data_IF_557691070390
#
_entry.id   IF_557691070390
#
_cell.length_a   1.000
_cell.length_b   1.000
_cell.length_c   1.000
_cell.angle_alpha   90.00
_cell.angle_beta   90.00
_cell.angle_gamma   90.00
#
_symmetry.space_group_name_H-M   'P 1'
#
loop_
_entity.id
_entity.type
_entity.pdbx_description
1 polymer ?
#
# COMPACT_ATOMS: atom_id res chain seq x y z
N UNK A 1 25.72 5.67 61.17
CA UNK A 1 27.08 6.84 60.95
C UNK A 1 26.51 7.22 59.70
N UNK A 2 26.67 8.71 59.34
CA UNK A 2 27.38 9.68 59.52
C UNK A 2 28.68 9.10 58.52
N UNK A 3 29.07 10.17 57.46
CA UNK A 3 28.89 11.34 57.20
C UNK A 3 28.47 11.50 55.44
N UNK A 4 27.81 12.31 54.72
CA UNK A 4 28.65 13.87 54.33
C UNK A 4 29.74 14.18 54.04
N UNK A 5 29.99 15.08 52.58
CA UNK A 5 31.03 15.82 51.54
C UNK A 5 30.55 15.38 50.34
N UNK A 6 30.11 16.29 49.39
CA UNK A 6 29.81 17.88 49.41
C UNK A 6 30.90 18.64 49.02
N UNK A 7 31.63 19.03 48.14
CA UNK A 7 32.49 20.30 47.31
C UNK A 7 32.40 20.06 46.06
N UNK A 8 32.07 21.17 44.89
CA UNK A 8 31.76 22.58 44.66
C UNK A 8 33.41 23.17 44.01
N UNK A 9 33.22 23.96 43.12
CA UNK A 9 34.58 25.19 43.14
C UNK A 9 35.58 24.57 41.60
N UNK A 10 35.97 25.17 41.19
CA UNK A 10 35.34 26.49 39.61
C UNK A 10 36.37 26.46 38.60
N UNK A 11 35.94 27.35 37.52
CA UNK A 11 35.31 28.26 36.92
C UNK A 11 35.99 29.29 35.39
N UNK A 12 35.50 29.98 34.58
CA UNK A 12 36.08 30.34 33.81
C UNK A 12 36.36 30.18 32.65
N UNK A 13 35.92 30.88 31.43
CA UNK A 13 35.63 32.71 30.98
C UNK A 13 36.45 32.91 30.34
N UNK A 14 36.44 32.79 28.76
CA UNK A 14 36.54 33.52 27.49
C UNK A 14 35.47 33.62 26.17
N UNK A 15 35.35 34.71 25.54
CA UNK A 15 34.75 35.82 25.18
C UNK A 15 35.75 36.23 23.81
N UNK A 16 34.54 36.73 22.72
CA UNK A 16 34.59 37.55 21.94
C UNK A 16 34.05 36.76 20.70
N UNK A 17 33.11 37.98 20.14
CA UNK A 17 33.07 39.25 19.19
C UNK A 17 33.68 38.80 17.86
N UNK A 18 33.15 39.31 16.62
CA UNK A 18 32.00 40.10 16.36
C UNK A 18 31.73 40.12 14.53
N UNK A 19 30.96 39.60 13.85
CA UNK A 19 30.30 41.04 12.92
C UNK A 19 28.89 39.83 12.04
N UNK A 20 27.72 40.68 11.68
CA UNK A 20 27.44 41.82 11.60
C UNK A 20 27.41 42.12 10.07
N UNK A 21 26.67 42.00 9.16
CA UNK A 21 26.59 42.27 8.33
C UNK A 21 24.72 42.64 7.61
N UNK A 22 23.85 43.11 6.94
CA UNK A 22 22.89 43.20 6.91
C UNK A 22 22.10 43.82 5.79
N UNK A 23 21.20 42.82 5.06
CA UNK A 23 20.15 43.54 4.67
C UNK A 23 20.72 44.41 3.35
N UNK A 24 19.50 44.81 2.18
CA UNK A 24 18.44 45.09 2.32
C UNK A 24 17.32 44.47 1.40
N UNK A 25 15.86 44.49 1.53
CA UNK A 25 15.25 43.90 0.90
C UNK A 25 15.10 45.35 -0.61
N UNK A 26 14.37 45.05 -1.62
CA UNK A 26 13.54 45.61 -2.40
C UNK A 26 12.13 45.51 -3.11
N UNK A 27 11.62 46.31 -3.50
CA UNK A 27 10.20 45.71 -3.40
C UNK A 27 9.38 47.13 -4.26
N UNK A 28 9.10 46.19 -5.09
CA UNK A 28 9.04 47.64 -6.52
C UNK A 28 7.45 46.82 -7.41
N UNK A 29 6.35 47.75 -7.03
CA UNK A 29 5.65 48.68 -7.71
C UNK A 29 4.19 47.63 -8.45
N UNK A 30 2.85 47.99 -7.62
CA UNK A 30 1.89 47.52 -8.74
C UNK A 30 1.41 48.51 -9.30
N UNK A 31 1.09 48.66 -10.67
CA UNK A 31 0.40 49.61 -11.50
C UNK A 31 0.85 48.77 -12.80
N UNK A 32 -0.63 48.54 -13.54
CA UNK A 32 -2.41 49.17 -13.88
C UNK A 32 -2.81 49.19 -14.94
N UNK A 33 -4.14 48.53 -15.09
CA UNK A 33 -5.43 48.78 -16.27
C UNK A 33 -4.63 48.01 -17.62
N UNK A 34 -5.64 47.30 -18.32
CA UNK A 34 -6.67 47.51 -19.29
C UNK A 34 -7.53 45.77 -19.20
N UNK A 35 -8.90 45.15 -19.27
CA UNK A 35 -9.91 46.10 -19.80
C UNK A 35 -9.96 45.48 -20.89
N UNK A 36 -11.07 44.25 -21.21
CA UNK A 36 -11.99 44.12 -22.36
C UNK A 36 -12.84 43.37 -22.17
N UNK A 37 -13.83 43.22 -21.59
CA UNK A 37 -15.14 43.08 -22.49
C UNK A 37 -14.87 41.66 -23.67
N UNK A 38 -15.79 40.24 -23.00
CA UNK A 38 -17.39 40.50 -23.88
C UNK A 38 -17.42 39.94 -25.56
N UNK A 39 -17.28 38.53 -25.49
CA UNK A 39 -18.83 37.77 -26.27
C UNK A 39 -19.30 37.14 -26.03
N UNK A 40 -20.28 37.49 -26.11
CA UNK A 40 -21.65 36.04 -26.20
C UNK A 40 -21.91 35.58 -27.54
N UNK A 41 -21.66 34.16 -27.07
CA UNK A 41 -22.70 33.64 -27.75
C UNK A 41 -23.43 32.43 -27.21
N UNK A 42 -24.55 32.24 -28.06
CA UNK A 42 -26.33 32.26 -27.67
C UNK A 42 -26.63 30.57 -28.36
N UNK A 43 -27.68 29.64 -27.72
CA UNK A 43 -27.84 29.44 -28.63
C UNK A 43 -27.89 28.20 -29.29
N UNK A 44 -27.98 26.45 -29.21
CA UNK A 44 -29.00 25.73 -29.23
C UNK A 44 -29.49 24.77 -28.21
N UNK A 45 -30.77 25.11 -27.63
CA UNK A 45 -31.36 23.56 -27.03
C UNK A 45 -31.48 22.31 -27.80
N UNK A 46 -30.94 21.01 -27.85
CA UNK A 46 -31.94 20.27 -28.53
C UNK A 46 -33.04 19.63 -28.32
N UNK A 47 -34.12 19.38 -29.03
CA UNK A 47 -35.57 19.25 -28.35
C UNK A 47 -35.87 17.73 -28.82
N UNK A 48 -37.13 17.59 -27.69
CA UNK A 48 -37.05 15.89 -27.05
C UNK A 48 -37.90 15.57 -28.57
N UNK A 49 -36.95 14.15 -28.70
CA UNK A 49 -37.72 13.34 -29.59
C UNK A 49 -38.16 12.14 -29.05
N UNK A 50 -39.56 12.53 -29.27
CA UNK A 50 -41.13 11.86 -29.17
C UNK A 50 -41.16 10.17 -30.04
N UNK A 51 -40.84 8.49 -29.01
CA UNK A 51 -41.19 7.62 -29.84
C UNK A 51 -42.42 6.60 -28.86
N UNK A 52 -43.06 6.90 -29.27
CA UNK A 52 -44.18 6.32 -28.74
C UNK A 52 -44.48 4.73 -29.84
N UNK A 53 -44.37 3.18 -29.41
CA UNK A 53 -44.11 3.01 -30.10
C UNK A 53 -45.31 1.47 -29.07
N UNK A 54 -45.89 1.04 -29.59
CA UNK A 54 -47.22 0.34 -28.55
C UNK A 54 -46.86 -1.04 -28.48
N UNK A 55 -46.87 -1.64 -27.08
CA UNK A 55 -46.65 -2.97 -27.02
C UNK A 55 -47.86 -4.08 -27.57
N UNK A 56 -47.73 -4.72 -27.85
CA UNK A 56 -48.15 -6.16 -28.96
C UNK A 56 -48.20 -7.18 -27.59
N UNK A 57 -49.77 -7.45 -27.32
CA UNK A 57 -51.01 -7.49 -26.69
C UNK A 57 -50.13 -9.15 -26.12
N UNK A 58 -50.65 -10.10 -25.15
CA UNK A 58 -49.79 -11.11 -24.53
C UNK A 58 -50.21 -12.64 -25.58
N UNK A 59 -49.70 -13.42 -26.24
CA UNK A 59 -50.38 -14.61 -26.27
C UNK A 59 -49.84 -15.59 -25.23
N UNK A 60 -50.96 -16.90 -25.73
CA UNK A 60 -51.55 -17.65 -24.76
C UNK A 60 -50.40 -18.57 -24.26
N UNK A 61 -50.11 -18.95 -22.77
CA UNK A 61 -49.29 -20.12 -22.66
C UNK A 61 -50.02 -21.37 -22.98
N UNK A 62 -49.28 -22.31 -23.58
CA UNK A 62 -49.38 -23.43 -23.49
C UNK A 62 -49.26 -24.44 -22.20
N UNK A 63 -49.88 -25.23 -21.62
CA UNK A 63 -49.55 -25.90 -20.26
C UNK A 63 -48.10 -26.58 -20.44
N UNK A 64 -47.00 -26.75 -19.28
CA UNK A 64 -46.17 -27.60 -19.06
C UNK A 64 -46.44 -28.55 -18.34
N UNK A 65 -46.14 -30.21 -18.67
CA UNK A 65 -46.56 -31.40 -18.11
C UNK A 65 -45.77 -31.02 -16.14
N UNK A 66 -46.44 -31.63 -15.53
CA UNK A 66 -45.93 -31.99 -13.92
C UNK A 66 -45.25 -33.27 -14.27
N UNK A 67 -43.71 -33.06 -13.96
CA UNK A 67 -42.79 -34.16 -13.27
C UNK A 67 -42.22 -33.80 -12.27
N UNK A 68 -42.37 -35.18 -11.74
CA UNK A 68 -41.19 -35.57 -10.21
C UNK A 68 -40.01 -35.88 -10.92
N UNK A 69 -38.80 -35.50 -10.83
CA UNK A 69 -37.63 -36.07 -11.04
C UNK A 69 -36.35 -35.04 -10.12
N UNK A 70 -34.93 -35.88 -9.54
CA UNK A 70 -34.18 -35.52 -8.84
C UNK A 70 -33.12 -34.78 -10.19
N UNK A 71 -32.86 -33.32 -9.99
CA UNK A 71 -31.24 -32.65 -10.81
C UNK A 71 -30.98 -31.82 -10.30
N UNK A 72 -30.38 -31.49 -9.43
CA UNK A 72 -29.89 -30.11 -8.59
C UNK A 72 -28.42 -29.84 -9.69
N UNK A 73 -28.31 -29.76 -10.93
CA UNK A 73 -27.57 -28.45 -11.24
C UNK A 73 -27.95 -27.05 -11.33
N UNK A 74 -29.53 -27.26 -11.58
CA UNK A 74 -30.14 -26.20 -12.32
C UNK A 74 -30.13 -24.91 -11.07
N UNK A 75 -30.69 -25.02 -10.38
CA UNK A 75 -30.95 -24.42 -9.08
C UNK A 75 -29.42 -23.02 -8.91
N UNK A 76 -28.30 -24.05 -8.70
CA UNK A 76 -27.09 -22.73 -8.18
C UNK A 76 -26.88 -21.99 -9.01
N UNK A 77 -26.88 -22.70 -10.58
CA UNK A 77 -26.54 -21.70 -11.88
C UNK A 77 -27.89 -20.58 -12.15
N UNK A 78 -29.23 -21.17 -11.32
CA UNK A 78 -30.04 -20.11 -11.24
C UNK A 78 -30.16 -18.91 -10.23
N UNK A 79 -29.58 -19.75 -8.82
CA UNK A 79 -29.23 -18.59 -7.56
C UNK A 79 -27.71 -17.90 -8.28
N UNK A 80 -26.89 -18.23 -8.61
CA UNK A 80 -25.60 -17.02 -9.54
C UNK A 80 -26.35 -16.03 -10.08
N UNK A 81 -27.47 -16.46 -11.10
CA UNK A 81 -27.73 -15.46 -12.10
C UNK A 81 -28.48 -14.64 -11.31
N UNK A 82 -28.96 -14.95 -10.00
CA UNK A 82 -30.21 -14.29 -9.49
C UNK A 82 -29.24 -12.98 -8.49
N UNK A 83 -28.12 -13.58 -8.01
CA UNK A 83 -26.87 -12.47 -7.26
C UNK A 83 -26.44 -11.67 -8.16
N UNK A 84 -26.17 -11.99 -9.62
CA UNK A 84 -25.64 -11.47 -10.52
C UNK A 84 -26.21 -10.30 -11.00
N UNK A 85 -27.81 -10.53 -11.25
CA UNK A 85 -29.19 -9.98 -11.63
C UNK A 85 -29.68 -9.01 -10.25
N UNK A 86 -29.10 -9.40 -9.52
CA UNK A 86 -29.56 -8.04 -8.33
C UNK A 86 -28.41 -6.94 -8.61
N UNK A 87 -27.28 -7.66 -8.60
CA UNK A 87 -25.88 -6.75 -8.28
C UNK A 87 -26.00 -5.96 -9.67
N UNK A 88 -26.72 -6.08 -10.70
CA UNK A 88 -26.54 -5.42 -12.19
C UNK A 88 -28.39 -4.72 -11.51
N UNK A 89 -29.18 -5.33 -10.86
CA UNK A 89 -30.60 -4.33 -10.75
C UNK A 89 -30.37 -3.12 -9.50
N UNK A 90 -29.01 -3.11 -9.19
CA UNK A 90 -28.76 -1.64 -8.51
C UNK A 90 -29.25 -0.48 -10.10
N UNK A 91 -30.50 0.26 -9.56
CA UNK A 91 -30.54 1.29 -9.72
C UNK A 91 -29.26 2.37 -10.12
N UNK A 92 -29.08 3.19 -10.81
CA UNK A 92 -27.44 3.59 -11.26
C UNK A 92 -27.42 4.80 -9.83
N UNK A 93 -26.70 4.05 -9.10
CA UNK A 93 -26.17 4.92 -7.75
C UNK A 93 -25.93 6.42 -7.91
N UNK A 94 -26.48 7.25 -7.30
CA UNK A 94 -25.82 8.72 -7.82
C UNK A 94 -24.31 9.13 -7.59
N UNK A 95 -23.89 9.74 -8.14
CA UNK A 95 -22.64 9.99 -8.86
C UNK A 95 -21.98 10.88 -8.38
N UNK A 96 -21.70 10.79 -6.86
CA UNK A 96 -20.70 11.85 -6.32
C UNK A 96 -19.60 12.49 -6.60
N UNK A 97 -18.91 13.40 -7.17
CA UNK A 97 -17.75 13.74 -7.73
C UNK A 97 -17.03 14.72 -6.42
N UNK A 98 -15.34 14.40 -6.12
CA UNK A 98 -15.06 15.28 -5.09
C UNK A 98 -13.82 15.44 -5.25
N UNK A 99 -13.27 16.51 -5.15
CA UNK A 99 -11.54 17.15 -5.42
C UNK A 99 -11.35 17.88 -4.16
N UNK A 100 -9.94 17.75 -4.30
CA UNK A 100 -9.35 17.45 -2.62
C UNK A 100 -9.46 16.96 -1.50
N UNK A 101 -9.07 17.21 -0.28
CA UNK A 101 -9.11 15.47 0.75
C UNK A 101 -10.44 15.86 1.64
N UNK A 102 -10.99 14.64 1.91
CA UNK A 102 -12.19 14.84 2.98
C UNK A 102 -11.38 14.31 4.36
N UNK A 103 -11.66 15.17 5.41
CA UNK A 103 -11.10 15.48 6.60
C UNK A 103 -12.54 14.91 7.55
N UNK A 104 -11.98 13.77 8.04
CA UNK A 104 -12.92 12.99 9.27
C UNK A 104 -12.73 12.90 10.95
N UNK A 105 -12.06 13.94 11.60
CA UNK A 105 -11.96 14.50 12.65
C UNK A 105 -13.27 14.76 13.35
N UNK A 106 -12.88 13.36 14.76
CA UNK A 106 -13.68 14.07 15.86
C UNK A 106 -15.28 14.11 15.40
N UNK A 107 -16.03 13.60 14.53
CA UNK A 107 -17.15 13.28 13.62
C UNK A 107 -17.32 11.70 13.07
N UNK A 108 -18.56 11.83 12.62
CA UNK A 108 -18.47 10.51 11.99
C UNK A 108 -19.10 11.31 10.69
N UNK A 109 -19.04 10.55 9.57
CA UNK A 109 -19.20 10.70 7.99
C UNK A 109 -19.29 9.65 7.63
N UNK A 110 -20.89 10.09 6.66
CA UNK A 110 -21.30 8.58 6.29
C UNK A 110 -21.54 8.68 4.90
N UNK A 111 -21.21 7.90 3.57
CA UNK A 111 -21.46 7.62 2.21
C UNK A 111 -22.19 6.19 2.08
N UNK A 112 -23.15 6.50 1.75
CA UNK A 112 -24.08 5.63 1.65
C UNK A 112 -25.21 5.42 -0.08
N UNK A 113 -25.01 4.35 -0.37
CA UNK A 113 -26.02 3.81 -2.20
C UNK A 113 -25.25 5.20 -3.10
N UNK A 114 -24.27 5.70 -3.22
CA UNK A 114 -23.45 6.17 -4.27
C UNK A 114 -22.09 5.65 -4.78
N UNK A 115 -22.29 6.00 -6.00
CA UNK A 115 -20.71 5.80 -6.53
C UNK A 115 -19.56 7.60 -6.52
N UNK A 116 -19.10 7.40 -5.13
CA UNK A 116 -18.38 8.52 -4.82
C UNK A 116 -16.68 8.49 -5.57
N UNK A 117 -16.65 9.36 -6.75
CA UNK A 117 -15.61 9.22 -7.23
C UNK A 117 -14.52 10.42 -6.39
N UNK A 118 -13.54 10.23 -6.23
CA UNK A 118 -12.52 11.01 -4.89
C UNK A 118 -11.32 11.14 -5.99
N UNK A 119 -11.15 12.56 -5.92
CA UNK A 119 -9.17 12.78 -6.35
C UNK A 119 -8.99 13.94 -5.24
N UNK A 120 -8.00 13.11 -4.36
CA UNK A 120 -7.17 13.36 -3.10
C UNK A 120 -7.41 12.32 -2.24
N UNK A 121 -6.50 13.06 -0.88
CA UNK A 121 -6.43 12.00 0.01
C UNK A 121 -7.69 11.70 1.15
N UNK A 122 -7.70 11.00 1.90
CA UNK A 122 -9.00 10.88 3.12
C UNK A 122 -8.58 10.69 4.32
N UNK A 123 -8.84 11.38 5.64
CA UNK A 123 -8.06 11.63 6.51
C UNK A 123 -9.35 11.34 7.81
N UNK A 124 -8.98 10.20 8.48
CA UNK A 124 -9.64 10.02 9.60
C UNK A 124 -9.18 9.92 11.13
N UNK A 125 -9.27 10.94 11.99
CA UNK A 125 -8.42 11.27 13.23
C UNK A 125 -9.21 11.19 14.09
N UNK A 126 -8.27 11.07 15.90
CA UNK A 126 -8.79 11.39 16.96
C UNK A 126 -10.12 10.47 17.03
N UNK A 127 -11.29 10.84 17.55
CA UNK A 127 -12.83 9.86 17.69
C UNK A 127 -13.44 10.03 16.14
N UNK A 128 -12.68 10.62 15.05
CA UNK A 128 -13.54 10.26 13.71
C UNK A 128 -13.41 9.05 13.57
N UNK A 129 -15.30 9.02 12.56
CA UNK A 129 -15.58 7.71 11.92
C UNK A 129 -15.93 7.51 10.44
N UNK A 130 -15.53 6.90 9.59
CA UNK A 130 -16.12 7.28 8.84
C UNK A 130 -16.87 5.46 8.17
N UNK A 131 -18.15 6.06 7.89
CA UNK A 131 -19.05 4.71 7.67
C UNK A 131 -19.60 4.80 6.12
N UNK A 132 -18.88 3.59 5.32
CA UNK A 132 -19.03 3.37 3.99
C UNK A 132 -20.19 2.64 3.44
N UNK A 133 -21.33 2.43 2.80
CA UNK A 133 -22.43 1.68 2.80
C UNK A 133 -22.92 1.56 1.69
N UNK A 134 -23.33 0.28 0.94
CA UNK A 134 -23.77 0.05 -0.47
C UNK A 134 -23.47 1.25 -1.69
N UNK A 135 -21.88 1.08 -1.68
CA UNK A 135 -21.56 1.99 -2.34
C UNK A 135 -20.31 1.32 -3.12
N UNK A 136 -19.70 2.37 -4.08
CA UNK A 136 -18.16 2.08 -4.50
C UNK A 136 -17.67 3.31 -4.35
N UNK A 137 -16.17 3.31 -3.88
CA UNK A 137 -15.26 4.31 -3.68
C UNK A 137 -14.44 4.73 -5.08
N UNK A 138 -14.49 5.34 -5.64
CA UNK A 138 -13.49 5.45 -6.62
C UNK A 138 -12.18 6.56 -6.64
N UNK A 139 -11.09 5.58 -6.63
CA UNK A 139 -9.60 6.93 -6.33
C UNK A 139 -9.30 7.21 -7.22
N UNK A 140 -9.75 8.66 -7.93
CA UNK A 140 -9.25 9.06 -9.05
C UNK A 140 -7.75 9.64 -8.81
N UNK A 141 -6.88 8.54 -9.53
CA UNK A 141 -5.37 9.26 -9.53
C UNK A 141 -4.76 9.27 -10.74
N UNK A 142 -3.41 10.14 -11.10
CA UNK A 142 -3.55 10.07 -12.24
C UNK A 142 -1.84 9.21 -12.65
N UNK A 143 -1.41 8.88 -11.34
CA UNK A 143 0.10 7.96 -11.80
C UNK A 143 -0.54 6.90 -9.89
N UNK A 144 0.64 6.12 -9.57
CA UNK A 144 0.60 5.44 -8.61
C UNK A 144 1.27 6.04 -7.14
N UNK A 145 0.19 5.93 -6.04
CA UNK A 145 0.60 6.32 -4.78
C UNK A 145 0.16 7.63 -4.71
N UNK A 146 -0.64 8.57 -6.03
CA UNK A 146 -0.33 10.10 -5.80
C UNK A 146 -1.31 10.52 -4.51
N UNK A 147 -2.43 9.83 -4.29
CA UNK A 147 -3.34 10.16 -3.18
C UNK A 147 -3.20 9.10 -1.79
N UNK A 148 -3.55 8.90 -0.97
CA UNK A 148 -3.75 7.59 0.05
C UNK A 148 -4.53 8.12 0.78
N UNK A 149 -5.44 6.88 1.68
CA UNK A 149 -6.21 7.10 2.74
C UNK A 149 -5.52 7.04 3.98
N UNK A 150 -5.39 7.66 4.88
CA UNK A 150 -4.96 7.52 6.28
C UNK A 150 -6.02 7.47 7.35
N UNK A 151 -6.16 6.17 8.40
CA UNK A 151 -7.21 6.24 9.43
C UNK A 151 -6.01 5.76 11.08
N UNK A 152 -6.31 7.13 11.96
CA UNK A 152 -5.19 7.47 12.78
C UNK A 152 -6.22 7.36 14.19
N UNK A 153 -5.17 7.18 15.11
CA UNK A 153 -5.54 7.36 16.67
C UNK A 153 -7.13 6.00 16.54
N UNK A 154 -8.08 7.09 18.06
CA UNK A 154 -8.95 5.87 18.27
C UNK A 154 -10.04 6.12 17.23
N UNK A 155 -9.72 6.46 15.64
CA UNK A 155 -10.97 6.73 14.67
C UNK A 155 -11.61 5.03 14.34
N UNK A 156 -12.47 4.77 13.81
CA UNK A 156 -13.28 4.28 12.90
C UNK A 156 -13.73 4.08 11.64
N UNK A 157 -13.27 2.93 10.61
CA UNK A 157 -13.28 2.84 9.26
C UNK A 157 -14.49 1.46 9.22
N UNK A 158 -15.75 1.56 8.85
CA UNK A 158 -16.74 1.04 8.77
C UNK A 158 -17.69 0.89 7.07
N UNK A 159 -16.88 -0.17 6.41
CA UNK A 159 -17.56 -0.63 5.08
C UNK A 159 -18.15 -1.99 5.36
N UNK A 160 -19.66 -1.66 4.51
CA UNK A 160 -20.33 -2.67 4.83
C UNK A 160 -20.50 -2.73 3.06
N UNK A 161 -20.78 -3.84 2.17
CA UNK A 161 -21.21 -3.69 0.27
C UNK A 161 -20.01 -2.57 -0.08
N UNK A 162 -18.80 -2.74 0.00
CA UNK A 162 -18.10 -1.69 -0.54
C UNK A 162 -17.49 -1.99 -2.02
N UNK A 163 -17.71 -1.53 -2.68
CA UNK A 163 -16.42 -2.01 -4.31
C UNK A 163 -15.42 -1.14 -3.74
N UNK A 164 -14.41 -1.09 -4.12
CA UNK A 164 -12.89 -0.11 -3.97
C UNK A 164 -12.56 -0.22 -5.03
N UNK A 165 -12.05 1.38 -6.28
CA UNK A 165 -11.68 0.70 -7.47
C UNK A 165 -10.52 2.28 -7.46
N UNK A 166 -9.66 1.80 -8.33
CA UNK A 166 -8.01 1.95 -8.53
C UNK A 166 -8.18 3.22 -9.73
N UNK A 167 -8.51 2.77 -10.64
CA UNK A 167 -8.29 2.88 -12.15
C UNK A 167 -7.01 2.24 -12.46
N UNK A 168 -7.14 1.18 -11.94
CA UNK A 168 -5.80 0.10 -12.55
C UNK A 168 -4.19 1.03 -12.02
N UNK A 169 -4.21 1.32 -11.24
CA UNK A 169 -3.18 1.78 -10.32
C UNK A 169 -3.02 1.92 -8.71
N UNK A 170 -1.50 1.54 -8.16
CA UNK A 170 -1.45 1.58 -7.07
C UNK A 170 -2.24 2.28 -6.11
N UNK A 171 -2.72 2.58 -4.59
CA UNK A 171 -2.94 3.49 -3.93
C UNK A 171 -2.89 2.57 -2.58
N UNK A 172 -2.90 3.19 -1.51
CA UNK A 172 -2.15 2.64 -0.36
C UNK A 172 -3.68 2.74 1.17
N UNK A 173 -3.90 2.55 1.83
CA UNK A 173 -4.80 2.59 3.14
C UNK A 173 -3.71 2.46 4.01
N UNK A 174 -3.63 3.12 5.21
CA UNK A 174 -2.85 3.48 6.34
C UNK A 174 -3.46 3.52 7.46
N UNK A 175 -3.06 2.52 8.36
CA UNK A 175 -3.98 2.24 9.47
C UNK A 175 -2.91 2.49 11.18
N UNK A 176 -2.85 3.57 11.94
CA UNK A 176 -2.05 3.75 12.66
C UNK A 176 -2.48 4.25 14.00
N UNK A 177 -1.63 3.84 15.16
CA UNK A 177 -1.95 4.70 16.75
C UNK A 177 -3.79 3.94 16.85
N UNK A 178 -3.83 2.50 16.80
CA UNK A 178 -5.17 2.05 17.88
C UNK A 178 -6.54 2.36 16.82
N UNK A 179 -6.88 2.56 15.49
CA UNK A 179 -8.05 2.71 14.98
C UNK A 179 -8.64 1.39 14.90
N UNK A 180 -9.81 1.46 14.69
CA UNK A 180 -11.06 0.02 14.76
C UNK A 180 -11.24 -0.01 13.44
N UNK A 181 -11.33 -1.09 12.58
CA UNK A 181 -11.81 -1.34 11.05
C UNK A 181 -12.64 -2.32 10.79
N UNK A 182 -13.68 -2.77 10.28
CA UNK A 182 -14.76 -3.09 9.96
C UNK A 182 -15.23 -3.34 8.47
N UNK A 183 -14.74 -4.53 7.90
CA UNK A 183 -15.01 -4.59 6.33
C UNK A 183 -15.73 -6.19 6.63
N UNK A 184 -17.04 -5.78 5.60
CA UNK A 184 -17.77 -6.68 5.77
C UNK A 184 -18.33 -6.95 4.38
N UNK A 185 -18.29 -7.74 3.20
CA UNK A 185 -18.55 -7.79 1.78
C UNK A 185 -17.63 -6.54 0.95
N UNK A 186 -16.75 -6.13 1.45
CA UNK A 186 -15.44 -5.31 1.05
C UNK A 186 -14.75 -5.99 -0.48
N UNK A 187 -14.77 -5.50 -1.42
CA UNK A 187 -13.93 -6.13 -2.34
C UNK A 187 -13.14 -4.96 -3.34
N UNK A 188 -11.89 -5.16 -4.15
CA UNK A 188 -10.99 -4.22 -4.87
C UNK A 188 -11.81 -4.88 -6.50
N UNK A 189 -11.98 -3.87 -7.27
CA UNK A 189 -12.20 -3.92 -8.36
C UNK A 189 -11.24 -3.78 -9.10
N UNK A 190 -11.03 -4.53 -10.38
CA UNK A 190 -9.53 -4.89 -11.46
C UNK A 190 -8.52 -5.23 -10.78
N UNK A 191 -7.43 -4.91 -11.45
CA UNK A 191 -5.91 -6.19 -11.09
C UNK A 191 -5.24 -4.74 -9.79
N UNK A 192 -5.61 -4.00 -9.09
CA UNK A 192 -4.92 -3.34 -8.50
C UNK A 192 -6.29 -2.55 -6.89
N UNK A 193 -6.47 -3.66 -6.49
CA UNK A 193 -7.43 -3.88 -4.54
C UNK A 193 -6.13 -2.46 -4.19
N UNK A 194 -6.38 -1.94 -3.74
CA UNK A 194 -6.43 -1.09 -2.71
C UNK A 194 -5.06 -2.02 -1.54
N UNK A 195 -4.33 -1.60 -1.29
CA UNK A 195 -3.48 -2.54 -0.32
C UNK A 195 -3.50 -1.81 0.88
N UNK A 196 -3.37 -1.98 1.94
CA UNK A 196 -4.10 -2.20 3.38
C UNK A 196 -2.55 -2.15 3.87
N UNK A 197 -2.15 -1.21 4.75
CA UNK A 197 -0.61 -1.03 5.62
C UNK A 197 -1.74 -0.95 7.25
N UNK A 198 -0.66 -1.64 8.28
CA UNK A 198 -1.04 -1.18 9.22
C UNK A 198 0.13 -1.41 10.64
N UNK A 199 -0.17 -0.73 11.51
CA UNK A 199 0.86 -0.44 12.63
C UNK A 199 -0.07 0.09 14.42
N UNK A 200 0.90 -0.17 15.06
CA UNK A 200 0.80 0.33 16.40
C UNK A 200 -0.86 0.34 16.90
N UNK A 201 -1.20 -0.88 17.47
CA UNK A 201 -2.75 -1.12 18.19
C UNK A 201 -4.09 -1.13 17.20
N UNK A 202 -3.56 -1.43 16.10
CA UNK A 202 -4.83 -1.73 15.18
C UNK A 202 -5.53 -2.61 15.34
N UNK A 203 -7.06 -3.00 15.42
CA UNK A 203 -7.59 -4.15 15.37
C UNK A 203 -8.66 -4.34 13.88
N UNK A 204 -8.67 -5.01 13.10
CA UNK A 204 -9.53 -5.75 12.13
C UNK A 204 -10.28 -6.13 12.47
N UNK A 205 -11.54 -6.33 11.99
CA UNK A 205 -12.91 -7.23 11.99
C UNK A 205 -13.57 -7.24 10.56
N UNK A 206 -13.04 -8.63 9.99
CA UNK A 206 -13.08 -8.74 8.44
C UNK A 206 -13.99 -10.09 7.90
N UNK A 207 -15.17 -9.94 7.32
CA UNK A 207 -15.88 -10.57 7.10
C UNK A 207 -16.23 -10.43 5.81
N UNK A 208 -16.83 -11.83 4.76
CA UNK A 208 -16.95 -11.50 3.55
C UNK A 208 -16.69 -11.34 2.60
N UNK A 209 -15.09 -10.76 2.31
CA UNK A 209 -14.00 -9.48 2.08
C UNK A 209 -12.87 -10.02 1.05
N UNK A 210 -12.58 -9.61 0.70
CA UNK A 210 -10.98 -9.54 -0.31
C UNK A 210 -9.79 -8.62 -0.07
N UNK A 211 -8.96 -9.04 1.19
CA UNK A 211 -8.20 -8.14 1.29
C UNK A 211 -6.46 -8.62 1.49
N UNK A 212 -5.87 -7.17 0.57
CA UNK A 212 -4.58 -7.62 1.09
C UNK A 212 -3.84 -6.60 1.53
N UNK A 213 -2.86 -6.82 2.50
CA UNK A 213 -2.54 -6.53 4.63
C UNK A 213 -1.66 -6.93 4.74
N UNK A 214 -0.46 -5.20 4.64
CA UNK A 214 0.36 -5.64 5.69
C UNK A 214 0.54 -5.14 7.41
N UNK A 215 0.88 -5.99 8.04
CA UNK A 215 0.52 -6.05 9.88
C UNK A 215 1.85 -6.23 9.82
N UNK A 216 2.23 -4.82 11.13
CA UNK A 216 3.31 -4.85 11.53
C UNK A 216 3.24 -4.33 13.04
N UNK A 217 4.02 -4.30 14.37
CA UNK A 217 3.77 -4.15 15.57
C UNK A 217 2.52 -5.13 16.35
N UNK A 218 1.91 -4.73 16.89
CA UNK A 218 0.96 -4.59 17.69
C UNK A 218 -0.64 -4.99 16.62
N UNK A 219 -0.78 -5.91 16.27
CA UNK A 219 -1.80 -5.68 15.18
C UNK A 219 -3.14 -7.06 15.59
N UNK A 220 -3.93 -7.00 15.60
CA UNK A 220 -4.82 -7.75 15.57
C UNK A 220 -6.24 -7.80 14.48
N UNK A 221 -5.71 -9.34 13.80
CA UNK A 221 -7.26 -9.13 12.44
C UNK A 221 -7.83 -10.46 13.69
N UNK A 222 -9.24 -10.48 13.40
CA UNK A 222 -10.28 -11.70 13.00
C UNK A 222 -11.22 -11.34 11.96
N UNK A 223 -11.29 -12.78 11.30
CA UNK A 223 -11.20 -12.75 9.58
C UNK A 223 -12.18 -13.70 9.82
N UNK A 224 -13.13 -14.26 8.99
CA UNK A 224 -14.10 -15.00 8.72
C UNK A 224 -14.96 -14.76 6.97
N UNK A 225 -14.83 -16.18 6.27
CA UNK A 225 -15.29 -16.09 5.11
C UNK A 225 -14.69 -15.43 3.94
N UNK A 226 -13.22 -15.29 4.20
CA UNK A 226 -12.87 -14.01 3.37
C UNK A 226 -11.33 -14.65 2.37
N UNK A 227 -11.27 -14.08 1.21
CA UNK A 227 -9.85 -14.63 0.33
C UNK A 227 -8.97 -13.19 0.69
N UNK A 228 -7.65 -13.64 1.45
CA UNK A 228 -7.06 -12.92 2.69
C UNK A 228 -5.32 -13.04 1.34
N UNK A 229 -4.69 -11.76 1.57
CA UNK A 229 -3.23 -11.96 1.27
C UNK A 229 -2.47 -11.08 2.21
N UNK A 230 -2.40 -11.62 3.39
CA UNK A 230 -1.15 -11.01 4.69
C UNK A 230 0.33 -10.61 4.19
N UNK A 231 0.85 -9.54 4.64
CA UNK A 231 2.13 -9.27 4.44
C UNK A 231 2.86 -9.23 6.27
N UNK A 232 4.05 -9.88 6.58
CA UNK A 232 4.51 -9.81 7.95
C UNK A 232 5.25 -9.01 8.17
N UNK A 233 5.35 -7.77 8.47
CA UNK A 233 6.85 -6.95 8.94
C UNK A 233 7.36 -7.67 10.21
N UNK A 234 8.33 -8.20 10.71
CA UNK A 234 9.08 -9.02 11.69
C UNK A 234 10.13 -8.26 12.18
N UNK A 235 9.94 -7.82 13.36
CA UNK A 235 11.26 -7.38 13.97
C UNK A 235 11.39 -7.58 15.59
N UNK A 236 12.38 -8.19 16.07
CA UNK A 236 13.16 -8.82 17.03
C UNK A 236 12.51 -10.08 17.21
N UNK A 237 11.66 -10.51 16.12
CA UNK A 237 11.07 -12.09 16.29
C UNK A 237 12.18 -13.45 15.93
N UNK A 238 11.77 -14.54 16.69
CA UNK A 238 12.70 -15.74 15.80
C UNK A 238 11.82 -17.03 16.00
N UNK A 239 11.55 -17.72 15.19
CA UNK A 239 10.67 -18.71 15.19
C UNK A 239 11.06 -19.72 13.71
N UNK A 240 9.87 -20.91 13.40
CA UNK A 240 9.26 -21.14 12.30
C UNK A 240 8.34 -21.30 12.17
N UNK A 241 7.72 -21.09 10.77
CA UNK A 241 6.49 -20.82 10.49
C UNK A 241 5.91 -21.60 9.41
N UNK A 242 4.86 -22.20 9.53
CA UNK A 242 4.18 -22.96 8.25
C UNK A 242 2.75 -21.73 7.83
N UNK A 243 3.15 -21.38 6.73
CA UNK A 243 1.76 -20.64 6.44
C UNK A 243 1.04 -21.35 5.73
N UNK A 244 -0.06 -21.80 6.04
CA UNK A 244 -1.35 -22.45 4.74
C UNK A 244 -1.45 -21.09 3.66
N UNK A 245 -1.67 -22.50 2.45
CA UNK A 245 -2.55 -21.92 1.00
C UNK A 245 -3.91 -22.54 0.67
N UNK A 246 -4.42 -21.72 0.13
CA UNK A 246 -5.75 -21.79 -0.17
C UNK A 246 -6.63 -22.09 1.08
N UNK A 247 -7.67 -22.64 0.99
CA UNK A 247 -8.95 -22.44 1.96
C UNK A 247 -8.15 -22.83 3.81
N UNK A 248 -9.75 -22.91 4.82
CA UNK A 248 -8.73 -23.31 5.94
C UNK A 248 -10.14 -23.35 6.80
N UNK A 249 -10.26 -23.57 7.61
CA UNK A 249 -11.53 -23.86 8.38
C UNK A 249 -11.82 -22.79 9.69
N UNK A 250 -10.56 -23.19 9.98
CA UNK A 250 -9.41 -21.91 11.42
C UNK A 250 -8.55 -22.21 11.49
N UNK A 251 -7.67 -20.85 11.51
CA UNK A 251 -6.49 -20.92 11.86
C UNK A 251 -6.33 -19.60 12.39
N UNK A 252 -5.14 -19.77 13.70
CA UNK A 252 -4.67 -18.60 14.57
C UNK A 252 -3.28 -18.45 14.59
N UNK A 253 -2.80 -17.62 14.51
CA UNK A 253 -1.30 -17.20 14.18
C UNK A 253 -0.95 -16.06 15.27
N UNK A 254 0.41 -16.42 15.99
CA UNK A 254 0.71 -15.31 17.07
C UNK A 254 2.21 -14.99 16.54
N UNK A 255 2.60 -13.79 16.45
CA UNK A 255 4.07 -13.65 16.84
C UNK A 255 4.39 -12.35 17.20
N UNK A 256 5.28 -12.75 18.25
CA UNK A 256 6.02 -11.70 18.72
C UNK A 256 6.96 -10.67 18.68
N UNK A 257 6.78 -9.29 18.39
CA UNK A 257 6.90 -8.49 17.04
C UNK A 257 7.24 -6.98 17.52
N UNK A 258 8.73 -7.16 18.41
CA UNK A 258 9.16 -5.98 19.14
C UNK A 258 8.87 -6.60 20.97
N UNK A 259 9.33 -6.34 21.84
CA UNK A 259 9.34 -7.01 23.05
C UNK A 259 7.92 -7.10 24.11
N UNK A 260 6.87 -6.29 23.51
CA UNK A 260 5.69 -5.87 23.88
C UNK A 260 4.90 -6.03 22.90
N UNK A 261 4.92 -6.37 21.80
CA UNK A 261 3.71 -6.28 20.81
C UNK A 261 3.60 -7.58 20.25
N UNK A 262 2.69 -7.71 19.72
CA UNK A 262 1.90 -9.36 19.40
C UNK A 262 1.56 -8.88 17.92
N UNK A 263 1.40 -9.17 17.03
CA UNK A 263 0.60 -10.07 15.82
C UNK A 263 -0.11 -10.89 16.12
N UNK A 264 -1.58 -10.39 16.10
CA UNK A 264 -2.55 -11.81 16.22
C UNK A 264 -3.48 -12.01 15.24
N UNK A 265 -3.46 -13.15 14.69
CA UNK A 265 -4.41 -13.50 13.17
C UNK A 265 -5.24 -14.64 13.71
N UNK A 266 -6.82 -14.32 14.19
CA UNK A 266 -7.26 -15.61 14.04
C UNK A 266 -8.57 -15.51 12.54
N UNK A 267 -8.43 -16.47 11.94
CA UNK A 267 -9.29 -16.67 10.66
C UNK A 267 -10.14 -17.90 10.71
N UNK A 268 -10.97 -18.12 10.20
CA UNK A 268 -12.05 -18.77 9.80
C UNK A 268 -12.87 -19.23 8.29
N UNK A 269 -12.80 -20.17 8.01
CA UNK A 269 -13.50 -20.64 6.90
C UNK A 269 -12.75 -19.74 5.59
N UNK A 270 -11.75 -19.55 5.47
CA UNK A 270 -11.02 -18.32 4.64
C UNK A 270 -9.77 -19.16 3.87
N UNK A 271 -9.74 -18.35 2.95
CA UNK A 271 -8.49 -18.30 1.81
C UNK A 271 -7.00 -17.57 1.88
N UNK A 272 -6.50 -18.10 1.92
CA UNK A 272 -5.04 -17.82 2.02
C UNK A 272 -4.36 -17.75 0.30
N UNK A 273 -4.80 -16.98 -0.45
CA UNK A 273 -4.23 -16.67 -1.85
C UNK A 273 -2.66 -16.77 -1.72
N UNK A 274 -1.90 -15.88 -1.10
CA UNK A 274 -0.95 -15.64 -0.89
C UNK A 274 -0.28 -14.85 0.46
N UNK A 275 0.90 -15.08 0.49
CA UNK A 275 1.77 -14.39 2.05
C UNK A 275 2.88 -13.35 1.31
N UNK A 276 3.33 -12.60 2.11
CA UNK A 276 4.52 -11.83 2.19
C UNK A 276 4.95 -11.61 3.99
N UNK A 277 6.56 -10.96 3.76
CA UNK A 277 7.09 -10.83 4.92
C UNK A 277 7.92 -9.88 4.66
N UNK A 278 8.37 -8.81 5.30
CA UNK A 278 9.25 -7.87 5.37
C UNK A 278 10.51 -8.41 6.99
N UNK A 279 10.82 -9.05 6.62
CA UNK A 279 11.97 -8.99 8.12
C UNK A 279 12.46 -8.02 7.93
N UNK A 280 12.23 -6.75 8.92
CA UNK A 280 13.01 -5.77 9.30
C UNK A 280 13.94 -5.55 10.02
N UNK A 281 14.45 -6.07 11.23
CA UNK A 281 15.32 -6.10 12.08
C UNK A 281 15.16 -7.38 13.31
N UNK A 282 16.28 -7.39 13.59
CA UNK A 282 16.94 -8.93 14.44
C UNK A 282 15.92 -10.04 14.52
N UNK A 283 15.72 -10.37 13.09
CA UNK A 283 15.28 -11.68 12.91
C UNK A 283 15.85 -12.74 12.60
N UNK A 284 15.07 -13.97 13.30
CA UNK A 284 15.85 -15.39 13.03
C UNK A 284 15.03 -16.39 12.52
N UNK A 285 14.33 -16.23 11.50
CA UNK A 285 13.10 -16.97 10.53
C UNK A 285 13.29 -17.95 10.01
N UNK A 286 12.32 -18.81 9.83
CA UNK A 286 12.72 -20.12 9.20
C UNK A 286 10.99 -20.22 8.62
N UNK A 287 10.24 -20.09 7.06
CA UNK A 287 9.52 -20.31 6.27
C UNK A 287 9.43 -22.24 6.36
N UNK A 288 8.22 -22.73 6.14
CA UNK A 288 8.23 -23.81 6.28
C UNK A 288 7.15 -23.91 5.34
N UNK A 289 7.06 -24.87 3.94
CA UNK A 289 5.91 -25.32 2.98
C UNK A 289 5.06 -24.40 2.20
N UNK A 290 5.66 -23.37 2.38
CA UNK A 290 4.99 -21.83 2.45
C UNK A 290 4.81 -21.32 0.74
N UNK A 291 4.07 -20.03 0.37
CA UNK A 291 3.95 -19.46 -0.61
C UNK A 291 3.59 -18.28 -0.63
N UNK A 292 5.00 -17.46 -0.98
CA UNK A 292 5.32 -16.26 -0.62
C UNK A 292 5.97 -15.09 -1.47
N UNK A 293 5.95 -13.85 -0.74
CA UNK A 293 7.11 -12.50 -1.51
C UNK A 293 7.85 -12.19 -0.22
N UNK A 294 9.10 -12.16 -0.75
CA UNK A 294 10.20 -12.11 0.42
C UNK A 294 10.64 -10.20 0.27
N UNK A 295 10.15 -9.94 1.83
CA UNK A 295 10.89 -8.32 1.71
C UNK A 295 12.67 -8.30 2.69
N UNK A 296 13.40 -8.32 3.21
CA UNK A 296 14.23 -7.90 3.49
C UNK A 296 15.00 -6.67 3.99
N UNK A 297 15.12 -6.33 5.01
CA UNK A 297 16.13 -5.02 5.29
C UNK A 297 17.17 -4.81 5.48
N UNK A 298 17.95 -3.83 5.32
CA UNK A 298 19.36 -3.66 5.85
C UNK A 298 19.12 -2.01 6.56
N UNK A 299 19.73 -2.24 7.56
CA UNK A 299 20.18 -0.75 8.51
C UNK A 299 18.76 0.08 8.80
N UNK A 300 17.48 -1.15 9.44
CA UNK A 300 16.78 -0.68 9.95
C UNK A 300 16.71 -1.14 11.15
N UNK A 301 18.25 -1.00 11.56
CA UNK A 301 18.54 -1.07 13.40
C UNK A 301 18.83 1.02 13.77
N UNK A 302 17.85 1.64 13.82
CA UNK A 302 18.09 3.04 13.98
C UNK A 302 18.57 3.57 15.14
N UNK A 303 18.92 2.75 16.14
CA UNK A 303 20.29 2.62 17.11
C UNK A 303 21.66 2.69 16.84
N UNK A 304 21.94 2.00 15.68
CA UNK A 304 22.59 2.18 14.86
C UNK A 304 23.98 3.61 14.66
N UNK A 305 25.03 3.32 15.20
CA UNK A 305 25.63 4.24 14.69
C UNK A 305 26.08 4.49 13.08
N UNK A 306 26.16 5.84 12.58
CA UNK A 306 26.55 5.82 11.16
C UNK A 306 28.17 5.21 10.86
N UNK A 307 29.05 5.04 11.53
CA UNK A 307 30.19 4.09 11.50
C UNK A 307 30.25 3.00 11.32
N UNK A 308 28.36 2.34 11.64
CA UNK A 308 28.75 0.93 11.58
C UNK A 308 27.20 0.95 10.23
N UNK A 309 27.26 1.43 9.64
CA UNK A 309 26.31 1.08 7.69
C UNK A 309 26.59 -0.17 7.59
N UNK A 310 25.00 -0.91 7.50
CA UNK A 310 24.93 -1.67 7.06
C UNK A 310 25.70 -1.72 5.49
N UNK A 311 26.65 -3.37 4.90
CA UNK A 311 26.52 -3.59 3.46
C UNK A 311 26.71 -5.08 3.40
N UNK A 312 25.20 -4.90 2.46
CA UNK A 312 25.06 -6.20 2.12
C UNK A 312 25.18 -6.33 0.66
N UNK A 313 25.61 -7.99 0.17
CA UNK A 313 25.91 -8.21 -1.00
C UNK A 313 24.68 -9.55 -0.63
N UNK A 314 23.71 -9.81 -2.46
CA UNK A 314 22.70 -11.01 -1.70
C UNK A 314 23.06 -11.24 -3.82
N UNK A 315 22.94 -12.62 -4.19
CA UNK A 315 22.56 -12.96 -5.46
C UNK A 315 21.97 -14.21 -5.86
N UNK A 316 20.96 -14.21 -6.80
CA UNK A 316 20.24 -15.38 -7.37
C UNK A 316 18.80 -15.90 -6.21
N UNK A 317 18.52 -14.43 -6.59
CA UNK A 317 17.23 -14.38 -5.72
C UNK A 317 16.10 -15.04 -6.49
N UNK A 318 15.55 -15.82 -6.89
CA UNK A 318 14.79 -16.28 -7.94
C UNK A 318 13.55 -16.60 -7.72
N UNK A 319 12.39 -16.15 -8.76
CA UNK A 319 11.08 -17.20 -8.73
C UNK A 319 10.92 -18.03 -8.81
N UNK A 320 11.13 -19.06 -7.59
CA UNK A 320 11.16 -20.49 -7.31
C UNK A 320 11.02 -21.10 -6.06
N UNK A 321 10.65 -22.69 -5.86
CA UNK A 321 10.51 -23.18 -4.94
C UNK A 321 11.77 -23.25 -4.07
N UNK A 322 12.51 -23.22 -2.99
CA UNK A 322 13.61 -23.68 -2.78
C UNK A 322 13.49 -24.65 -1.54
N UNK A 323 13.66 -25.74 -1.86
CA UNK A 323 13.89 -27.12 -1.15
C UNK A 323 14.62 -26.46 0.42
N UNK A 324 15.49 -26.23 0.55
CA UNK A 324 16.52 -25.40 1.61
C UNK A 324 17.43 -24.28 1.17
N UNK A 325 17.20 -23.56 1.95
CA UNK A 325 17.91 -22.31 1.34
C UNK A 325 17.69 -21.01 2.78
N UNK A 326 19.24 -20.78 3.06
CA UNK A 326 19.22 -19.78 4.19
C UNK A 326 20.25 -18.33 3.49
N UNK A 327 19.99 -17.48 4.19
CA UNK A 327 20.04 -16.02 4.19
C UNK A 327 20.86 -14.95 5.11
N UNK A 328 21.71 -14.71 5.64
CA UNK A 328 21.97 -13.83 6.12
C UNK A 328 21.75 -12.37 5.53
N UNK A 329 21.30 -11.32 6.14
CA UNK A 329 20.91 -10.18 5.51
C UNK A 329 20.74 -9.39 6.71
N UNK A 330 22.13 -8.27 7.28
CA UNK A 330 22.83 -7.25 8.16
C UNK A 330 22.16 -7.83 9.55
N UNK A 331 21.12 -7.42 9.89
CA UNK A 331 20.63 -7.98 11.42
C UNK A 331 19.47 -9.80 11.50
N UNK A 332 19.26 -9.42 9.62
CA UNK A 332 18.21 -10.48 9.90
C UNK A 332 18.54 -12.20 9.17
N UNK A 333 18.09 -13.30 9.51
CA UNK A 333 18.66 -14.60 9.02
C UNK A 333 17.44 -14.89 8.71
N UNK A 334 17.30 -15.78 7.58
CA UNK A 334 16.20 -16.18 6.97
C UNK A 334 16.55 -17.78 6.41
N UNK A 335 15.88 -18.50 6.73
CA UNK A 335 15.85 -19.29 6.44
C UNK A 335 14.29 -19.96 5.23
N UNK A 336 14.38 -20.98 4.22
CA UNK A 336 13.02 -21.27 3.78
C UNK A 336 13.52 -22.71 3.08
N UNK A 337 11.95 -23.64 3.55
CA UNK A 337 11.95 -24.91 3.74
C UNK A 337 10.98 -25.08 2.95
N UNK A 338 11.26 -26.02 1.76
CA UNK A 338 10.37 -26.11 0.64
C UNK A 338 9.03 -25.42 -0.19
N UNK A 339 9.45 -24.14 0.32
CA UNK A 339 9.01 -22.48 0.32
C UNK A 339 9.00 -21.73 -0.87
N UNK A 340 7.88 -21.80 -1.72
CA UNK A 340 7.81 -20.97 -2.94
C UNK A 340 7.85 -19.29 -2.71
N UNK A 341 8.96 -18.54 -3.54
CA UNK A 341 8.98 -17.39 -3.51
C UNK A 341 8.37 -16.67 -4.70
N UNK A 342 7.64 -16.23 -4.83
CA UNK A 342 6.94 -15.22 -5.79
C UNK A 342 8.00 -14.20 -6.00
N UNK A 343 8.23 -13.20 -5.55
CA UNK A 343 9.19 -12.39 -5.58
C UNK A 343 10.03 -11.44 -4.40
N UNK A 344 10.64 -11.22 -4.73
CA UNK A 344 11.77 -10.56 -3.72
C UNK A 344 11.89 -9.19 -3.82
N UNK A 345 11.93 -8.46 -2.54
CA UNK A 345 12.47 -6.94 -2.46
C UNK A 345 13.26 -7.00 -1.25
N UNK A 346 14.70 -7.21 -1.31
CA UNK A 346 15.44 -6.63 -0.81
C UNK A 346 15.73 -5.63 -0.60
N UNK A 347 15.73 -4.42 0.86
CA UNK A 347 15.58 -2.75 0.80
C UNK A 347 17.09 -2.43 1.44
N UNK A 348 17.22 -1.60 2.04
CA UNK A 348 17.86 -0.13 2.38
C UNK A 348 17.49 0.57 3.32
N UNK A 349 17.78 1.18 4.07
CA UNK A 349 17.23 1.98 4.92
C UNK A 349 18.42 2.64 5.58
N UNK A 350 18.45 4.34 6.25
CA UNK A 350 18.97 4.67 6.73
C UNK A 350 20.42 5.17 5.58
N UNK A 351 21.73 4.78 6.35
CA UNK A 351 22.45 5.36 5.23
C UNK A 351 23.69 3.71 4.72
N UNK A 352 22.34 2.52 4.94
CA UNK A 352 22.64 1.29 4.29
C UNK A 352 23.29 1.16 2.86
N UNK A 353 23.67 0.40 2.27
CA UNK A 353 24.16 -0.36 1.20
C UNK A 353 23.96 -2.07 0.82
N UNK A 354 23.09 -1.74 -0.28
CA UNK A 354 22.92 -3.00 -0.65
C UNK A 354 23.40 -3.61 -2.03
N UNK A 355 23.85 -4.39 -2.11
CA UNK A 355 24.32 -5.29 -3.67
C UNK A 355 23.58 -6.20 -3.93
N UNK A 356 22.72 -6.33 -5.25
CA UNK A 356 21.88 -7.34 -6.03
C UNK A 356 22.37 -7.69 -7.24
N UNK A 357 22.45 -9.10 -7.56
CA UNK A 357 23.36 -9.64 -8.75
C UNK A 357 21.82 -10.34 -9.16
N UNK A 358 21.53 -10.71 -10.28
CA UNK A 358 21.58 -11.98 -10.84
C UNK A 358 20.08 -12.55 -10.81
N UNK A 359 19.22 -11.70 -10.10
CA UNK A 359 17.78 -11.79 -9.09
C UNK A 359 16.70 -11.53 -10.26
N UNK A 360 15.34 -11.80 -9.72
CA UNK A 360 14.00 -11.66 -10.05
C UNK A 360 13.30 -11.03 -8.82
N UNK A 361 12.93 -9.32 -8.85
CA UNK A 361 12.59 -8.44 -8.14
C UNK A 361 10.93 -7.67 -8.32
N UNK A 362 10.37 -7.75 -7.06
CA UNK A 362 9.48 -7.37 -7.20
C UNK A 362 9.58 -5.68 -7.28
N UNK A 363 8.88 -4.89 -6.82
CA UNK A 363 9.02 -3.61 -6.44
C UNK A 363 10.36 -3.24 -5.64
N UNK A 364 11.22 -1.78 -5.85
CA UNK A 364 12.23 -1.85 -5.44
C UNK A 364 11.72 -0.26 -4.55
N UNK A 365 11.41 0.11 -3.73
CA UNK A 365 10.49 1.14 -2.71
C UNK A 365 11.47 1.48 -1.48
N UNK A 366 12.99 1.85 -1.68
CA UNK A 366 13.77 2.22 -0.49
C UNK A 366 12.87 3.90 -0.26
N UNK A 367 12.82 4.33 1.24
CA UNK A 367 12.52 5.26 2.13
C UNK A 367 13.88 5.04 3.07
N UNK A 368 13.62 6.31 3.83
CA UNK A 368 14.69 6.77 4.90
C UNK A 368 16.05 6.57 4.37
N UNK A 369 16.29 8.24 4.72
CA UNK A 369 18.03 8.50 4.74
C UNK A 369 18.38 8.81 3.38
N UNK A 370 19.62 8.36 3.49
CA UNK A 370 20.59 8.24 2.50
C UNK A 370 21.24 6.62 2.02
N UNK A 371 19.98 5.79 2.02
CA UNK A 371 20.54 4.63 1.20
C UNK A 371 20.63 4.15 0.34
N UNK A 372 21.84 3.47 -0.47
CA UNK A 372 21.82 3.04 -1.48
C UNK A 372 21.40 1.79 -1.66
N UNK A 373 21.33 1.28 -3.43
CA UNK A 373 20.95 0.18 -3.82
C UNK A 373 21.89 0.07 -5.04
N UNK A 374 22.35 -1.21 -5.55
CA UNK A 374 22.87 -1.34 -6.73
C UNK A 374 23.25 -3.04 -7.29
N UNK A 375 22.06 -2.32 -8.14
CA UNK A 375 21.25 -3.90 -8.68
C UNK A 375 21.97 -3.83 -10.29
N UNK A 376 22.38 -4.97 -10.42
CA UNK A 376 23.17 -5.83 -11.64
C UNK A 376 22.39 -7.39 -12.10
N UNK A 377 23.05 -7.23 -13.48
CA UNK A 377 21.94 -8.23 -14.31
C UNK A 377 20.42 -9.05 -13.35
N UNK A 378 19.75 -8.07 -13.43
CA UNK A 378 18.43 -8.51 -12.36
C UNK A 378 17.27 -7.68 -13.62
N UNK A 379 16.33 -8.42 -13.24
CA UNK A 379 15.04 -7.90 -13.00
C UNK A 379 14.35 -7.39 -12.21
N UNK A 380 13.43 -6.49 -12.19
CA UNK A 380 12.73 -5.59 -11.22
C UNK A 380 11.26 -5.27 -11.77
N UNK A 381 10.31 -5.05 -11.29
CA UNK A 381 9.16 -4.89 -10.96
C UNK A 381 8.87 -3.52 -11.45
N UNK A 382 9.32 -2.85 -10.79
CA UNK A 382 8.68 -1.41 -10.60
C UNK A 382 10.58 -0.67 -9.46
N UNK A 383 10.47 0.70 -9.90
CA UNK A 383 11.83 1.68 -8.69
C UNK A 383 11.50 2.42 -8.79
N UNK A 384 10.87 2.90 -7.24
CA UNK A 384 10.48 3.91 -6.53
C UNK A 384 11.20 4.29 -5.59
N UNK A 385 12.27 5.82 -5.63
CA UNK A 385 13.05 6.00 -4.71
C UNK A 385 12.96 7.66 -4.42
N UNK A 386 12.83 7.27 -2.29
CA UNK A 386 12.47 8.77 -1.74
C UNK A 386 13.35 9.29 -1.04
N UNK A 387 12.90 10.25 -0.53
CA UNK A 387 13.72 11.26 0.20
C UNK A 387 15.48 11.89 -0.37
N UNK A 388 16.23 10.63 0.33
CA UNK A 388 17.76 10.86 -0.78
C UNK A 388 18.76 9.92 -1.19
N UNK A 389 17.91 8.93 -1.45
CA UNK A 389 17.84 7.04 -1.22
C UNK A 389 18.99 7.62 -2.88
N UNK A 390 19.52 6.49 -2.99
CA UNK A 390 20.69 6.31 -4.36
C UNK A 390 20.44 4.81 -5.08
N UNK A 391 20.04 4.73 -6.48
CA UNK A 391 19.84 3.46 -6.86
C UNK A 391 20.89 3.72 -8.16
N UNK A 392 21.25 2.48 -8.24
CA UNK A 392 22.30 2.44 -9.49
C UNK A 392 21.75 0.49 -10.02
N UNK A 393 21.35 0.85 -11.26
CA UNK A 393 20.92 -0.24 -12.00
C UNK A 393 21.87 -0.27 -12.96
N UNK A 394 22.27 -1.69 -13.81
CA UNK A 394 23.18 -1.93 -14.37
C UNK A 394 23.08 -3.27 -15.64
N UNK A 395 22.85 -3.03 -16.27
CA UNK A 395 22.40 -4.41 -17.09
C UNK A 395 21.12 -5.25 -17.06
N UNK A 396 20.36 -4.60 -16.34
CA UNK A 396 18.94 -4.89 -16.41
C UNK A 396 17.60 -4.66 -16.88
N UNK A 397 16.62 -5.02 -16.19
CA UNK A 397 15.20 -5.01 -16.99
C UNK A 397 14.46 -4.39 -15.73
N UNK A 398 14.15 -3.34 -15.60
CA UNK A 398 12.43 -2.78 -15.01
C UNK A 398 11.02 -2.78 -16.09
N UNK A 399 10.28 -3.44 -15.49
CA UNK A 399 9.20 -3.81 -16.50
C UNK A 399 8.00 -3.43 -16.30
N UNK A 400 7.87 -2.16 -15.33
CA UNK A 400 6.55 -0.75 -15.47
C UNK A 400 7.78 0.38 -15.23
N UNK A 401 7.54 1.08 -13.96
CA UNK A 401 7.66 2.45 -14.26
C UNK A 401 8.93 2.70 -13.03
N UNK A 402 9.80 3.60 -13.37
CA UNK A 402 10.66 4.24 -13.15
C UNK A 402 10.78 5.65 -11.92
N UNK A 403 10.31 5.88 -10.64
CA UNK A 403 9.98 7.08 -10.24
C UNK A 403 11.49 7.83 -9.29
N UNK A 404 11.65 8.95 -9.17
CA UNK A 404 12.64 9.62 -8.56
C UNK A 404 11.77 10.68 -7.81
N UNK A 405 11.65 10.64 -6.76
CA UNK A 405 10.75 11.50 -5.49
C UNK A 405 11.76 12.43 -4.94
N UNK A 406 11.33 13.36 -4.09
CA UNK A 406 12.06 14.46 -3.28
C UNK A 406 13.37 14.87 -3.77
N UNK A 407 14.42 14.37 -3.14
CA UNK A 407 15.28 14.55 -3.81
C UNK A 407 17.06 13.09 -3.92
N UNK A 408 15.74 12.16 -4.37
CA UNK A 408 16.39 11.07 -4.66
C UNK A 408 16.66 10.71 -6.06
N UNK A 409 17.94 9.52 -6.66
CA UNK A 409 18.85 9.69 -7.35
C UNK A 409 18.74 8.33 -8.24
N UNK A 410 18.17 8.06 -9.33
CA UNK A 410 18.32 6.85 -9.98
C UNK A 410 19.26 6.71 -11.49
N UNK A 411 20.79 6.26 -11.22
CA UNK A 411 21.54 5.77 -12.29
C UNK A 411 21.12 4.62 -13.01
N UNK A 412 20.49 4.67 -14.52
CA UNK A 412 20.31 3.53 -14.98
C UNK A 412 21.47 3.25 -16.19
N UNK A 413 22.52 2.39 -15.89
CA UNK A 413 23.52 1.75 -17.15
C UNK A 413 23.00 0.85 -17.97
N UNK A 414 23.10 0.92 -19.23
CA UNK A 414 22.33 -0.30 -19.79
C UNK A 414 21.17 -0.66 -19.97
N UNK A 415 20.41 -0.06 -18.98
CA UNK A 415 19.12 -1.14 -18.06
C UNK A 415 17.97 -0.30 -19.03
N UNK A 416 17.19 -1.77 -19.17
CA UNK A 416 15.95 -1.57 -19.87
C UNK A 416 14.94 -1.20 -19.13
N UNK A 417 14.14 0.05 -19.26
CA UNK A 417 13.30 0.33 -19.23
C UNK A 417 11.71 0.19 -19.36
N UNK A 418 10.57 -0.50 -19.18
CA UNK A 418 9.63 -0.84 -20.11
C UNK A 418 8.57 0.04 -19.95
N UNK A 419 8.38 0.68 -17.99
CA UNK A 419 6.99 1.94 -18.31
C UNK A 419 7.98 3.17 -18.80
N UNK A 420 7.25 4.18 -17.62
CA UNK A 420 7.40 5.64 -17.43
C UNK A 420 8.95 5.77 -16.88
N UNK A 421 9.56 6.96 -16.96
CA UNK A 421 10.55 7.54 -16.13
C UNK A 421 10.09 8.73 -15.81
N UNK A 422 10.37 8.97 -14.56
CA UNK A 422 9.43 10.40 -13.63
C UNK A 422 10.18 10.38 -12.93
N UNK A 423 10.65 11.83 -12.86
CA UNK A 423 11.26 13.04 -12.47
C UNK A 423 10.34 14.03 -11.23
N UNK A 424 9.95 13.77 -10.33
CA UNK A 424 8.92 14.29 -9.47
C UNK A 424 9.76 15.22 -8.08
N UNK A 425 9.28 15.82 -7.53
CA UNK A 425 10.26 16.96 -6.77
C UNK A 425 11.53 17.40 -7.43
N UNK A 426 12.67 17.32 -6.49
CA UNK A 426 13.76 18.03 -6.96
C UNK A 426 14.27 16.16 -7.49
N UNK A 427 14.02 15.00 -7.56
CA UNK A 427 14.30 13.54 -7.46
C UNK A 427 14.69 13.59 -9.08
N UNK A 428 15.63 12.89 -9.48
CA UNK A 428 16.25 12.80 -10.75
C UNK A 428 16.67 11.47 -11.28
N UNK A 429 16.67 11.89 -12.75
CA UNK A 429 17.28 10.13 -13.39
C UNK A 429 17.97 10.29 -14.34
N UNK A 430 19.06 9.65 -14.38
CA UNK A 430 20.01 9.64 -15.24
C UNK A 430 20.12 8.28 -16.36
N UNK A 431 20.15 8.11 -17.46
CA UNK A 431 20.34 6.90 -18.64
C UNK A 431 22.10 7.10 -19.08
N UNK A 432 22.35 6.08 -18.76
CA UNK A 432 24.24 5.92 -19.20
C UNK A 432 24.74 7.42 -19.19
N UNK A 433 24.48 7.57 -17.69
CA UNK A 433 25.45 8.90 -17.77
C UNK A 433 25.15 10.39 -18.42
N UNK A 434 23.53 10.49 -18.68
CA UNK A 434 23.12 10.94 -19.29
C UNK A 434 21.84 11.74 -17.99
N UNK A 435 21.33 12.76 -17.74
CA UNK A 435 20.19 13.19 -17.53
C UNK A 435 19.34 13.43 -18.19
N UNK A 436 17.73 12.78 -17.45
CA UNK A 436 16.32 13.30 -19.06
C UNK A 436 16.67 14.79 -18.70
N UNK A 437 16.36 15.52 -19.93
CA UNK A 437 15.57 16.58 -20.07
C UNK A 437 14.18 16.95 -20.06
N UNK A 438 13.65 17.82 -19.59
CA UNK A 438 12.54 17.66 -19.62
C UNK A 438 12.01 18.87 -20.54
#
# INVERSE_FOLDING_TARGET
MKKITQLIIVLLSVIMLTSCSSIPQENISQKQVYVQEKSLQKDSEPEPIVVTKELPSPKEQTPIPSNTDKNLPAENNLLSKLTELKDNLLYPREQTYFTGDLIVTNREHIINNTKFVIKGNIFVNGTGKLIVKDSELVFNQDFNQQFRVYIQDNAMLDFENVKLTTDGKWFNFQYNNNPQIKFKNVHGEGCCSPWHGSSDNVKFDIKESTVGLTLSQNVKVDAVESSLFFELVMTNTSGTFNLPKGHVDDYSLKIPNNENNLMQIDVKNSEFTDWGTTLDKYTNITFVDSKMTIGINAGSDWERKESQNAYVKVSGLKTKTYPDFSLDFDTNKLRLINTFTRDWYPQAFNNATIEISDSDLADLQNYGGTSRAIVRNSNAMIAIARENVTYYFYDSIINQDVIAHDNANIYLYNTKVKGRILENGNGKVWVDGKRLEK
#
